data_IF_772048990076
#
_entry.id   IF_772048990076
#
_cell.length_a   1.000
_cell.length_b   1.000
_cell.length_c   1.000
_cell.angle_alpha   90.00
_cell.angle_beta   90.00
_cell.angle_gamma   90.00
#
_symmetry.space_group_name_H-M   'P 1'
#
loop_
_entity.id
_entity.type
_entity.pdbx_description
1 polymer ?
#
# COMPACT_ATOMS: atom_id res chain seq x y z
N UNK A 1 -11.88 20.86 10.73
CA UNK A 1 -11.32 21.73 11.31
C UNK A 1 -10.97 22.97 10.05
N UNK A 2 -11.19 22.55 8.68
CA UNK A 2 -11.55 23.99 8.09
C UNK A 2 -12.31 24.35 7.39
N UNK A 3 -13.61 23.82 8.43
CA UNK A 3 -14.92 24.51 8.01
C UNK A 3 -15.46 24.93 9.60
N UNK A 4 -14.63 24.78 10.63
CA UNK A 4 -14.95 25.20 12.49
C UNK A 4 -15.07 26.39 12.11
N UNK A 5 -16.08 27.01 12.41
CA UNK A 5 -16.03 28.67 13.02
C UNK A 5 -16.68 29.29 14.37
N UNK A 6 -16.28 29.64 15.17
CA UNK A 6 -16.60 29.93 16.32
C UNK A 6 -17.66 31.21 16.53
N UNK A 7 -18.69 31.16 17.95
CA UNK A 7 -19.83 32.19 17.83
C UNK A 7 -19.51 33.22 17.02
N UNK A 8 -17.99 33.79 17.13
CA UNK A 8 -18.15 35.29 16.68
C UNK A 8 -18.05 35.15 15.17
N UNK A 9 -17.86 34.30 14.30
CA UNK A 9 -17.58 34.10 12.70
C UNK A 9 -16.35 34.17 12.44
N UNK A 10 -15.52 34.15 13.34
CA UNK A 10 -14.28 33.53 12.95
C UNK A 10 -13.56 32.40 12.82
N UNK A 11 -12.49 31.78 11.94
CA UNK A 11 -12.38 30.48 12.18
C UNK A 11 -11.51 29.98 13.45
N UNK A 12 -11.99 28.49 13.57
CA UNK A 12 -11.68 28.09 14.81
C UNK A 12 -10.26 27.40 15.26
N UNK A 13 -9.97 27.03 13.66
CA UNK A 13 -8.23 26.53 13.85
C UNK A 13 -8.22 27.16 12.79
N UNK A 14 -6.15 27.42 12.58
CA UNK A 14 -5.65 28.08 11.74
C UNK A 14 -4.66 26.42 11.00
N UNK A 15 -4.55 26.88 9.54
CA UNK A 15 -4.12 25.43 8.93
C UNK A 15 -2.99 24.91 9.22
N UNK A 16 -2.00 25.28 10.33
CA UNK A 16 -1.01 24.60 10.84
C UNK A 16 -1.59 23.85 11.49
N UNK A 17 -2.55 23.83 12.46
CA UNK A 17 -3.17 23.14 13.74
C UNK A 17 -3.77 22.15 12.96
N UNK A 18 -4.43 22.24 11.63
CA UNK A 18 -5.01 21.26 10.72
C UNK A 18 -3.93 20.51 10.36
N UNK A 19 -2.72 21.00 9.67
CA UNK A 19 -1.88 19.98 9.57
C UNK A 19 -1.12 19.16 10.24
N UNK A 20 -0.97 19.72 11.64
CA UNK A 20 -0.49 18.87 13.09
C UNK A 20 -1.37 17.63 13.33
N UNK A 21 -2.53 17.71 12.89
CA UNK A 21 -3.21 17.06 13.34
C UNK A 21 -3.77 15.73 12.46
N UNK A 22 -3.35 15.97 10.92
CA UNK A 22 -3.77 14.99 10.26
C UNK A 22 -2.05 14.38 10.31
N UNK A 23 -1.17 14.59 11.01
CA UNK A 23 0.30 14.35 10.68
C UNK A 23 0.19 12.78 11.47
N UNK A 24 -0.57 12.05 12.26
CA UNK A 24 -0.69 10.78 13.11
C UNK A 24 -1.41 9.95 11.62
N UNK A 25 -2.14 10.47 11.03
CA UNK A 25 -2.60 9.97 9.67
C UNK A 25 -1.50 9.87 8.86
N UNK A 26 -0.99 10.46 8.41
CA UNK A 26 0.39 10.41 7.45
C UNK A 26 1.06 8.89 7.49
N UNK A 27 1.41 9.23 9.12
CA UNK A 27 2.37 7.98 9.70
C UNK A 27 2.06 6.86 9.50
N UNK A 28 0.36 6.87 9.77
CA UNK A 28 -0.09 5.34 10.13
C UNK A 28 -0.25 4.97 7.83
N UNK A 29 -0.25 5.98 7.37
CA UNK A 29 -0.50 5.82 6.28
C UNK A 29 0.62 5.12 5.45
N UNK A 30 1.89 5.86 5.77
CA UNK A 30 2.87 5.21 5.47
C UNK A 30 3.35 3.78 5.89
N UNK A 31 3.06 3.62 7.05
CA UNK A 31 3.53 2.26 8.40
C UNK A 31 2.47 1.27 6.86
N UNK A 32 1.08 1.71 6.63
CA UNK A 32 0.45 0.17 6.06
C UNK A 32 0.64 0.36 4.66
N UNK A 33 1.37 1.69 3.90
CA UNK A 33 2.26 1.05 2.30
C UNK A 33 3.28 0.70 2.50
N UNK A 34 3.63 1.10 3.50
CA UNK A 34 5.01 -0.01 3.88
C UNK A 34 5.12 -1.40 3.59
N UNK A 35 4.00 -2.36 4.44
CA UNK A 35 3.35 -3.46 4.39
C UNK A 35 2.74 -4.31 3.69
N UNK A 36 2.13 -3.57 2.60
CA UNK A 36 1.45 -3.37 1.49
C UNK A 36 2.60 -4.07 0.66
N UNK A 37 3.74 -2.61 0.19
CA UNK A 37 4.91 -3.05 -0.75
C UNK A 37 6.09 -4.15 -0.34
N UNK A 38 6.00 -4.25 0.95
CA UNK A 38 6.91 -5.09 1.53
C UNK A 38 6.00 -7.06 0.90
N UNK A 39 4.78 -6.69 1.19
CA UNK A 39 3.69 -7.89 0.28
C UNK A 39 3.88 -8.02 -1.27
N UNK A 40 4.12 -7.02 -1.76
CA UNK A 40 4.07 -7.15 -3.13
C UNK A 40 5.73 -7.43 -3.25
N UNK A 41 6.68 -6.95 -2.87
CA UNK A 41 8.07 -7.19 -2.97
C UNK A 41 8.37 -9.24 -2.79
N UNK A 42 7.90 -9.68 -1.36
CA UNK A 42 7.42 -10.75 -1.52
C UNK A 42 7.03 -11.89 -2.84
N UNK A 43 5.62 -11.41 -3.37
CA UNK A 43 4.91 -11.90 -4.51
C UNK A 43 5.97 -11.51 -5.56
N UNK A 44 6.89 -10.69 -5.58
CA UNK A 44 7.17 -10.39 -6.76
C UNK A 44 8.69 -11.27 -6.58
N UNK A 45 9.28 -11.53 -5.73
CA UNK A 45 10.40 -13.12 -5.47
C UNK A 45 9.55 -14.59 -5.81
N UNK A 46 8.61 -14.52 -5.40
CA UNK A 46 7.75 -15.66 -5.38
C UNK A 46 7.18 -16.27 -7.06
N UNK A 47 7.14 -15.12 -7.38
CA UNK A 47 6.77 -15.37 -8.85
C UNK A 47 7.81 -15.81 -9.56
N UNK A 48 9.29 -14.87 -9.08
CA UNK A 48 10.70 -15.58 -9.69
C UNK A 48 10.46 -16.59 -9.89
N UNK A 49 10.69 -16.64 -8.73
CA UNK A 49 11.60 -18.04 -8.51
C UNK A 49 10.63 -19.14 -9.22
N UNK A 50 9.04 -19.09 -8.68
CA UNK A 50 8.45 -20.17 -9.88
C UNK A 50 8.91 -19.98 -11.79
N UNK A 51 8.84 -18.94 -12.07
CA UNK A 51 8.93 -19.12 -12.97
C UNK A 51 10.32 -19.36 -14.14
N UNK A 52 10.97 -19.37 -12.98
CA UNK A 52 12.64 -19.77 -13.29
C UNK A 52 12.60 -21.24 -13.12
N UNK A 53 12.15 -21.78 -12.22
CA UNK A 53 11.88 -23.34 -12.26
C UNK A 53 11.14 -23.81 -13.00
N UNK A 54 10.43 -23.14 -13.95
CA UNK A 54 9.55 -23.87 -14.44
C UNK A 54 10.30 -24.61 -16.26
N UNK A 55 9.97 -25.85 -16.38
CA UNK A 55 10.47 -26.92 -17.08
C UNK A 55 9.38 -27.16 -18.31
N UNK A 56 9.28 -26.58 -19.25
CA UNK A 56 8.07 -26.16 -20.12
C UNK A 56 7.64 -27.60 -21.22
N UNK A 57 9.34 -28.34 -21.22
CA UNK A 57 9.27 -29.91 -22.01
C UNK A 57 9.12 -30.83 -21.48
N UNK A 58 9.01 -30.59 -19.54
CA UNK A 58 8.16 -31.78 -18.92
C UNK A 58 6.81 -31.50 -18.50
N UNK A 59 6.00 -30.17 -18.88
CA UNK A 59 4.95 -29.73 -18.80
C UNK A 59 3.68 -30.25 -19.70
N UNK A 60 4.45 -29.97 -20.86
CA UNK A 60 4.13 -30.69 -22.40
C UNK A 60 4.30 -32.41 -22.71
N UNK A 61 5.51 -33.08 -22.55
CA UNK A 61 5.18 -34.50 -21.93
C UNK A 61 4.32 -35.24 -21.32
N UNK A 62 3.96 -33.94 -20.02
CA UNK A 62 2.98 -34.82 -18.71
C UNK A 62 1.43 -34.26 -19.83
N UNK A 63 1.47 -32.98 -20.90
CA UNK A 63 -0.21 -32.80 -21.31
C UNK A 63 -0.48 -34.28 -22.46
N UNK A 64 0.54 -34.45 -22.93
CA UNK A 64 0.44 -35.47 -24.02
C UNK A 64 -0.24 -36.84 -23.74
N UNK A 65 -0.16 -37.53 -22.77
CA UNK A 65 0.05 -38.19 -21.60
C UNK A 65 -1.40 -37.86 -21.46
N UNK A 66 -2.31 -37.22 -21.17
CA UNK A 66 -4.03 -37.11 -20.25
C UNK A 66 -4.40 -36.72 -21.18
#
# INVERSE_FOLDING_TARGET
MWRAVNEDGTLTYSFVEALVASHPGFIVRMIGGGFFLTGMLLMAYNTWRTVRAAKPAEYEAAAQIA
#
